data_IF_426993927252
#
_entry.id   IF_426993927252
#
_cell.length_a   1.000
_cell.length_b   1.000
_cell.length_c   1.000
_cell.angle_alpha   90.00
_cell.angle_beta   90.00
_cell.angle_gamma   90.00
#
_symmetry.space_group_name_H-M   'P 1'
#
loop_
_entity.id
_entity.type
_entity.pdbx_description
1 polymer ?
#
# COMPACT_ATOMS: atom_id res chain seq x y z
N UNK A 1 -2.93 1.86 5.84
CA UNK A 1 -4.22 2.38 4.80
C UNK A 1 -5.15 3.59 5.76
N UNK A 2 -4.49 4.54 4.97
CA UNK A 2 -5.13 5.63 5.22
C UNK A 2 -6.06 6.45 4.31
N UNK A 3 -7.38 6.30 3.81
CA UNK A 3 -7.57 6.55 2.59
C UNK A 3 -8.44 7.62 2.94
N UNK A 4 -7.35 9.21 2.93
CA UNK A 4 -8.36 10.19 3.20
C UNK A 4 -7.71 11.65 1.87
N UNK A 5 -9.11 12.34 1.70
CA UNK A 5 -8.77 13.38 1.20
C UNK A 5 -8.42 14.44 1.52
N UNK A 6 -7.99 15.18 0.62
CA UNK A 6 -7.82 16.90 0.68
C UNK A 6 -6.64 17.37 0.28
N UNK A 7 -6.67 18.42 -0.21
CA UNK A 7 -5.66 19.06 -0.82
C UNK A 7 -6.41 20.31 -1.34
N UNK A 8 -6.34 21.64 -0.23
CA UNK A 8 -6.80 22.54 0.11
C UNK A 8 -5.87 23.86 -0.20
N UNK A 9 -5.28 24.47 -1.58
CA UNK A 9 -4.66 25.52 -1.42
C UNK A 9 -4.72 26.69 -2.23
N UNK A 10 -3.93 27.25 -1.40
CA UNK A 10 -3.58 29.16 -1.62
C UNK A 10 -3.00 29.42 -2.98
N UNK A 11 -1.59 28.59 -3.39
CA UNK A 11 -0.88 28.43 -4.61
C UNK A 11 -0.39 28.07 -4.94
N UNK A 12 0.02 28.07 -6.57
CA UNK A 12 0.22 27.64 -7.60
C UNK A 12 1.43 26.09 -7.71
N UNK A 13 1.75 26.83 -6.36
CA UNK A 13 3.69 25.74 -6.67
C UNK A 13 3.68 24.60 -5.34
N UNK A 14 2.97 25.06 -4.40
CA UNK A 14 3.05 24.48 -3.41
C UNK A 14 1.50 23.95 -2.54
N UNK A 15 1.76 22.37 -2.44
CA UNK A 15 0.34 21.80 -2.16
C UNK A 15 0.47 21.09 -0.69
N UNK A 16 -0.76 20.73 -0.27
CA UNK A 16 -1.01 20.10 0.68
C UNK A 16 -1.68 18.99 0.55
N UNK A 17 -1.27 17.98 1.69
CA UNK A 17 -1.92 16.83 1.69
C UNK A 17 -2.32 16.47 3.52
N UNK A 18 -3.83 16.61 3.12
CA UNK A 18 -4.54 16.38 4.73
C UNK A 18 -4.69 15.07 4.46
N UNK A 19 -4.39 13.93 5.65
CA UNK A 19 -5.17 13.01 5.86
C UNK A 19 -5.37 12.65 7.38
N UNK A 20 -5.82 11.79 7.45
CA UNK A 20 -7.10 11.33 8.59
C UNK A 20 -6.39 10.41 9.48
N UNK A 21 -5.74 10.07 10.51
CA UNK A 21 -5.69 8.85 10.86
C UNK A 21 -6.25 8.68 12.07
N UNK A 22 -6.98 7.11 11.94
CA UNK A 22 -7.80 6.84 13.09
C UNK A 22 -6.57 6.88 14.87
N UNK A 23 -7.13 7.41 16.18
CA UNK A 23 -6.34 7.66 17.19
C UNK A 23 -5.91 6.48 17.63
N UNK A 24 -6.29 4.94 16.89
CA UNK A 24 -5.49 3.93 17.55
C UNK A 24 -4.44 3.91 17.10
N UNK A 25 -4.08 4.73 16.05
CA UNK A 25 -2.31 4.48 15.45
C UNK A 25 -2.22 5.94 15.99
N UNK A 26 -2.35 6.53 17.04
CA UNK A 26 -1.64 7.58 17.18
C UNK A 26 -0.04 8.09 17.75
N UNK A 27 0.03 6.54 18.33
CA UNK A 27 1.79 6.28 18.94
C UNK A 27 2.53 6.09 18.01
N UNK A 28 1.81 5.83 16.61
CA UNK A 28 2.92 6.06 15.22
C UNK A 28 2.90 7.01 14.46
N UNK A 29 2.46 7.84 15.09
CA UNK A 29 2.34 9.65 14.19
C UNK A 29 3.40 10.22 14.70
N UNK A 30 4.45 9.86 15.74
CA UNK A 30 5.63 10.32 16.01
C UNK A 30 6.79 9.69 14.74
N UNK A 31 6.47 8.89 14.66
CA UNK A 31 7.52 7.92 13.85
C UNK A 31 7.43 8.23 12.19
N UNK A 32 6.22 9.00 11.60
CA UNK A 32 5.70 9.03 10.84
C UNK A 32 6.90 9.98 9.80
N UNK A 33 7.57 10.10 8.77
CA UNK A 33 8.08 11.25 8.37
C UNK A 33 7.86 11.20 7.38
N UNK A 34 7.47 10.84 5.84
CA UNK A 34 7.02 10.50 4.66
C UNK A 34 5.58 10.11 4.45
N UNK A 35 4.81 10.59 2.97
CA UNK A 35 3.55 9.61 2.80
C UNK A 35 3.89 9.60 1.24
N UNK A 36 3.03 8.64 0.67
CA UNK A 36 3.13 7.95 -1.08
C UNK A 36 1.55 8.29 -1.31
N UNK A 37 0.93 9.12 -2.22
CA UNK A 37 -0.30 9.43 -2.30
C UNK A 37 -0.56 8.72 -3.40
N UNK A 38 -2.18 8.18 -4.00
CA UNK A 38 -2.42 7.82 -5.35
C UNK A 38 -3.88 9.04 -5.41
N UNK A 39 -3.68 10.08 -6.21
CA UNK A 39 -5.48 10.62 -6.61
C UNK A 39 -5.88 9.58 -7.06
N UNK A 40 -7.75 9.68 -6.47
CA UNK A 40 -8.37 8.74 -7.59
C UNK A 40 -8.84 9.17 -8.89
N UNK A 41 -7.94 10.43 -9.22
CA UNK A 41 -8.42 10.35 -10.60
C UNK A 41 -7.18 9.80 -12.02
N UNK A 42 -6.15 8.97 -11.05
CA UNK A 42 -4.99 8.30 -11.55
C UNK A 42 -4.49 7.36 -10.90
N UNK A 43 -3.78 5.79 -12.04
CA UNK A 43 -3.01 4.85 -10.74
C UNK A 43 -2.00 5.57 -10.55
N UNK A 44 -1.50 6.46 -10.93
CA UNK A 44 0.42 6.80 -10.52
C UNK A 44 0.32 7.58 -8.96
N UNK A 45 0.94 6.96 -8.28
CA UNK A 45 1.44 6.87 -7.28
C UNK A 45 2.60 8.00 -6.72
N UNK A 46 2.31 9.22 -6.25
CA UNK A 46 3.19 10.43 -5.61
C UNK A 46 3.71 10.07 -4.86
N UNK A 47 5.61 10.22 -4.45
CA UNK A 47 6.16 10.22 -3.12
C UNK A 47 6.44 11.59 -2.54
N UNK A 48 5.66 11.74 -1.47
CA UNK A 48 6.33 13.31 -0.97
C UNK A 48 7.84 13.36 -1.42
N UNK A 49 8.74 12.19 -0.68
CA UNK A 49 9.53 12.60 -0.68
C UNK A 49 10.48 12.62 -1.85
N UNK A 50 10.02 12.49 -3.47
CA UNK A 50 10.80 13.00 -4.14
C UNK A 50 9.71 14.40 -4.59
N UNK A 51 9.12 14.46 -3.96
CA UNK A 51 8.23 16.01 -3.78
C UNK A 51 8.53 17.49 -3.23
N UNK A 52 9.88 17.31 -3.00
CA UNK A 52 10.35 17.93 -1.56
C UNK A 52 9.14 18.33 -0.97
N UNK A 53 8.92 17.16 -0.47
CA UNK A 53 7.57 17.40 0.68
C UNK A 53 8.29 16.74 2.32
N UNK A 54 7.55 17.31 2.88
CA UNK A 54 7.48 17.14 4.23
C UNK A 54 6.54 17.54 5.38
N UNK A 55 6.36 16.60 6.53
CA UNK A 55 5.35 16.87 7.42
C UNK A 55 5.02 18.27 8.13
N UNK A 56 4.38 18.78 7.75
CA UNK A 56 4.38 20.03 8.65
C UNK A 56 3.58 20.07 10.24
N UNK A 57 2.52 19.24 10.28
CA UNK A 57 1.83 19.14 11.13
C UNK A 57 1.22 17.81 11.35
N UNK A 58 0.96 17.68 12.76
CA UNK A 58 -0.21 16.28 13.26
C UNK A 58 -0.83 16.91 14.23
N UNK A 59 -2.34 16.87 14.45
CA UNK A 59 -3.60 17.50 15.48
C UNK A 59 -3.18 16.61 16.85
N UNK A 60 -3.01 16.86 17.92
CA UNK A 60 -2.69 16.36 19.49
C UNK A 60 -4.02 16.06 19.86
N UNK A 61 -5.15 16.96 18.89
CA UNK A 61 -7.06 16.08 18.93
C UNK A 61 -7.52 15.83 17.89
N UNK A 62 -8.52 14.88 18.10
CA UNK A 62 -9.53 15.06 16.84
C UNK A 62 -9.73 16.57 15.97
N UNK A 63 -10.23 16.26 15.14
CA UNK A 63 -10.47 17.35 13.96
C UNK A 63 -11.91 18.08 14.63
N UNK A 64 -12.40 17.10 15.15
CA UNK A 64 -13.45 17.84 16.26
C UNK A 64 -14.24 16.58 17.62
N UNK A 65 -14.92 17.39 18.18
CA UNK A 65 -15.40 16.34 19.38
C UNK A 65 -16.09 15.02 19.22
N UNK A 66 -16.24 14.88 18.13
CA UNK A 66 -17.30 13.36 17.50
C UNK A 66 -16.46 12.77 17.09
N UNK A 67 -15.18 13.08 16.05
CA UNK A 67 -14.31 12.68 15.28
C UNK A 67 -13.40 11.63 15.79
N UNK A 68 -13.31 10.86 15.51
CA UNK A 68 -11.89 9.96 16.01
C UNK A 68 -10.64 9.60 15.38
N UNK A 69 -11.29 10.39 14.54
CA UNK A 69 -9.88 11.19 13.29
C UNK A 69 -8.72 12.29 13.79
N UNK A 70 -7.26 11.93 13.73
CA UNK A 70 -6.62 13.45 14.07
C UNK A 70 -5.75 13.43 12.45
N UNK A 71 -5.73 14.69 11.94
CA UNK A 71 -4.92 15.41 11.30
C UNK A 71 -3.97 15.28 10.83
N UNK A 72 -3.03 14.49 9.88
CA UNK A 72 -2.17 14.69 9.86
C UNK A 72 -1.83 15.79 8.28
N UNK A 73 -0.70 16.80 8.25
CA UNK A 73 -0.36 17.09 7.00
C UNK A 73 0.66 17.62 6.36
N UNK A 74 0.80 17.35 4.95
CA UNK A 74 2.48 17.28 4.52
C UNK A 74 1.90 18.32 3.31
N UNK A 75 3.28 18.95 3.15
CA UNK A 75 3.47 19.95 1.88
C UNK A 75 4.56 19.40 1.31
N UNK A 76 4.35 19.77 0.15
CA UNK A 76 5.02 19.11 -1.10
C UNK A 76 4.69 20.18 -2.67
N UNK A 77 6.14 20.25 -3.51
CA UNK A 77 6.33 20.74 -4.64
C UNK A 77 5.18 20.21 -5.81
N UNK A 78 4.24 21.42 -6.08
CA UNK A 78 3.30 20.83 -7.29
C UNK A 78 4.26 20.44 -8.59
N UNK A 79 4.19 19.23 -9.67
CA UNK A 79 4.60 19.05 -10.44
C UNK A 79 3.93 19.47 -11.53
N UNK A 80 2.73 20.07 -11.49
CA UNK A 80 2.03 20.46 -12.21
C UNK A 80 0.68 20.23 -13.19
N UNK A 81 0.89 18.41 -12.95
CA UNK A 81 -0.17 17.82 -12.89
C UNK A 81 -0.89 16.97 -11.79
N UNK A 82 -0.98 17.47 -10.81
CA UNK A 82 -1.89 17.43 -9.17
C UNK A 82 -2.71 18.11 -9.37
N UNK A 83 -4.22 17.26 -9.00
CA UNK A 83 -4.86 18.85 -9.21
C UNK A 83 -5.58 19.06 -7.67
N UNK A 84 -5.35 20.33 -7.25
CA UNK A 84 -5.40 20.73 -5.96
C UNK A 84 -7.68 20.70 -5.48
N UNK A 85 -7.45 19.83 -4.57
CA UNK A 85 -8.85 19.86 -4.16
C UNK A 85 -9.97 18.09 -4.67
N UNK A 86 -8.85 17.48 -5.08
CA UNK A 86 -8.85 16.01 -5.23
C UNK A 86 -8.68 15.37 -3.81
N UNK A 87 -9.08 13.77 -4.27
CA UNK A 87 -9.13 12.98 -3.10
C UNK A 87 -8.29 11.92 -3.73
N UNK A 88 -7.63 11.28 -2.59
CA UNK A 88 -6.73 10.25 -2.76
C UNK A 88 -6.08 9.16 -1.75
N UNK A 89 -6.04 8.36 -2.04
CA UNK A 89 -5.38 7.15 -1.12
C UNK A 89 -3.75 7.55 -0.53
N UNK A 90 -3.91 7.37 0.63
CA UNK A 90 -2.59 7.89 1.31
C UNK A 90 -2.37 7.04 2.20
N UNK A 91 -0.65 6.95 1.84
CA UNK A 91 0.17 5.96 2.80
C UNK A 91 1.18 6.39 3.30
N UNK A 92 1.01 6.81 5.02
CA UNK A 92 1.49 7.11 5.78
C UNK A 92 3.32 6.29 5.93
N UNK A 93 4.31 6.67 6.18
CA UNK A 93 5.66 6.12 6.21
C UNK A 93 6.28 6.21 6.98
N UNK A 94 6.78 5.54 7.79
CA UNK A 94 7.38 5.43 9.54
C UNK A 94 9.14 5.00 8.27
N UNK A 95 10.41 5.13 9.28
CA UNK A 95 11.65 4.65 8.62
C UNK A 95 11.31 3.35 8.85
N UNK A 96 12.15 2.47 7.67
CA UNK A 96 12.52 1.10 7.70
C UNK A 96 12.47 0.63 8.51
N UNK A 97 12.20 -0.56 9.16
CA UNK A 97 12.50 -1.46 10.44
C UNK A 97 12.86 -2.64 9.81
N UNK A 98 13.73 -3.17 10.73
CA UNK A 98 14.64 -4.53 10.28
C UNK A 98 13.75 -5.56 10.38
N UNK A 99 13.97 -6.45 9.81
CA UNK A 99 13.30 -8.02 10.03
C UNK A 99 11.96 -7.90 9.18
N UNK A 100 11.81 -6.84 8.46
CA UNK A 100 10.48 -6.95 8.08
C UNK A 100 10.71 -7.31 6.35
N UNK A 101 9.35 -7.89 5.93
CA UNK A 101 9.64 -8.61 4.04
C UNK A 101 8.13 -7.87 3.34
N UNK A 102 8.50 -7.07 2.70
CA UNK A 102 7.94 -6.47 1.87
C UNK A 102 8.09 -6.95 0.45
N UNK A 103 6.67 -7.26 -0.27
CA UNK A 103 6.98 -8.11 -1.65
C UNK A 103 5.85 -6.81 -2.94
N UNK A 104 6.51 -6.54 -3.92
CA UNK A 104 5.37 -5.59 -4.77
C UNK A 104 3.72 -6.51 -4.47
N UNK A 105 3.10 -5.63 -4.73
CA UNK A 105 1.26 -5.75 -4.51
C UNK A 105 1.32 -7.15 -5.49
N UNK A 106 1.65 -6.29 -6.77
CA UNK A 106 1.28 -7.69 -8.20
C UNK A 106 1.44 -8.87 -7.81
N UNK A 107 2.50 -9.54 -6.69
CA UNK A 107 2.91 -10.72 -6.30
C UNK A 107 1.62 -11.40 -5.33
N UNK A 108 0.71 -10.49 -5.08
CA UNK A 108 -0.05 -11.27 -4.09
C UNK A 108 -1.29 -11.38 -5.11
N UNK A 109 -1.79 -12.68 -4.48
CA UNK A 109 -3.38 -13.16 -5.00
C UNK A 109 -4.80 -12.98 -4.17
N UNK A 110 -5.79 -12.96 -4.62
CA UNK A 110 -6.64 -12.98 -3.25
C UNK A 110 -7.38 -14.25 -3.72
N UNK A 111 -8.38 -15.23 -2.91
CA UNK A 111 -9.55 -15.72 -3.32
C UNK A 111 -10.26 -16.28 -2.05
N UNK A 112 -11.45 -15.74 -1.77
CA UNK A 112 -12.40 -15.72 -0.98
C UNK A 112 -11.99 -14.94 0.48
N UNK A 113 -11.36 -13.54 0.29
CA UNK A 113 -10.93 -13.11 1.34
C UNK A 113 -9.51 -13.40 2.33
N UNK A 114 -8.88 -14.42 1.58
CA UNK A 114 -7.45 -15.08 1.48
C UNK A 114 -6.45 -14.59 0.83
N UNK A 115 -5.23 -14.50 0.89
CA UNK A 115 -4.30 -13.68 0.57
C UNK A 115 -3.42 -15.02 0.24
N UNK A 116 -2.72 -14.89 -1.31
CA UNK A 116 -2.04 -16.05 -1.76
C UNK A 116 -0.58 -15.57 -2.44
N UNK A 117 0.39 -16.34 -2.10
CA UNK A 117 2.15 -16.22 -3.27
C UNK A 117 1.91 -17.50 -3.94
N UNK A 118 3.03 -16.53 -4.97
CA UNK A 118 3.47 -18.45 -5.51
C UNK A 118 5.41 -18.25 -5.09
N UNK A 119 6.06 -19.30 -4.77
CA UNK A 119 7.57 -19.59 -4.15
C UNK A 119 7.63 -20.40 -5.58
N UNK A 120 8.59 -19.75 -5.79
CA UNK A 120 9.17 -20.76 -7.02
C UNK A 120 10.04 -22.00 -5.92
N UNK A 121 10.10 -23.10 -6.28
CA UNK A 121 10.97 -23.85 -5.45
C UNK A 121 12.11 -24.85 -6.37
N UNK A 122 11.56 -24.81 -7.66
CA UNK A 122 12.54 -25.15 -8.66
C UNK A 122 12.00 -24.28 -10.17
N UNK A 123 13.11 -24.52 -11.16
CA UNK A 123 12.54 -23.58 -12.59
C UNK A 123 11.49 -24.28 -12.76
N UNK A 124 10.79 -25.52 -12.55
CA UNK A 124 8.91 -25.51 -13.01
C UNK A 124 8.52 -25.66 -11.99
N UNK A 125 8.59 -25.78 -10.65
CA UNK A 125 7.83 -25.62 -9.81
C UNK A 125 7.55 -24.66 -8.46
N UNK A 126 6.26 -24.31 -8.16
CA UNK A 126 5.89 -23.24 -7.77
C UNK A 126 4.62 -23.67 -6.99
N UNK A 127 4.91 -22.95 -5.61
CA UNK A 127 4.20 -23.57 -4.27
C UNK A 127 3.50 -22.28 -3.94
N UNK A 128 1.86 -22.91 -3.85
CA UNK A 128 1.17 -21.64 -3.62
C UNK A 128 0.69 -21.74 -2.45
N UNK A 129 1.30 -20.69 -1.46
CA UNK A 129 1.44 -20.55 0.06
C UNK A 129 0.46 -18.82 0.78
N UNK A 130 -0.56 -19.41 1.25
CA UNK A 130 -1.15 -18.82 2.01
C UNK A 130 -0.16 -17.61 2.76
N UNK A 131 -0.39 -16.30 2.82
CA UNK A 131 0.11 -15.16 3.98
C UNK A 131 -0.79 -14.32 4.48
N UNK A 132 -0.36 -13.67 5.55
CA UNK A 132 -0.74 -12.81 6.07
C UNK A 132 0.02 -11.69 5.53
N UNK A 133 -0.65 -10.51 5.03
CA UNK A 133 -0.48 -9.09 4.71
C UNK A 133 -0.19 -8.19 5.99
N UNK A 134 0.87 -7.19 6.07
CA UNK A 134 0.77 -6.02 7.13
C UNK A 134 0.46 -4.77 6.65
N UNK A 135 1.13 -3.92 6.32
CA UNK A 135 1.43 -2.22 6.13
C UNK A 135 1.54 -2.42 4.82
N UNK A 136 1.25 -1.02 4.08
CA UNK A 136 1.06 -0.73 2.70
C UNK A 136 2.08 0.34 2.51
N UNK A 137 2.96 0.75 1.34
CA UNK A 137 3.00 2.03 0.86
C UNK A 137 2.44 2.34 -0.55
N UNK A 138 1.86 1.34 -1.07
CA UNK A 138 1.08 1.78 -2.26
C UNK A 138 1.62 1.15 -3.69
N UNK A 139 2.92 0.29 -3.20
CA UNK A 139 3.97 -0.56 -4.50
C UNK A 139 3.85 -1.74 -3.68
N UNK A 140 3.92 -1.69 -2.54
CA UNK A 140 4.58 -2.93 -1.85
C UNK A 140 3.91 -3.31 -0.25
N UNK A 141 3.46 -4.37 -0.10
CA UNK A 141 2.78 -5.16 0.79
C UNK A 141 3.71 -5.75 1.79
N UNK A 142 3.63 -5.37 3.47
CA UNK A 142 4.31 -6.74 4.01
C UNK A 142 3.66 -7.64 4.38
N UNK A 143 4.84 -8.46 4.50
CA UNK A 143 4.03 -10.44 4.44
C UNK A 143 4.42 -10.28 6.15
N UNK A 144 3.64 -10.77 7.18
CA UNK A 144 3.84 -10.68 8.36
C UNK A 144 3.79 -12.10 9.04
N UNK A 145 3.56 -13.37 7.95
CA UNK A 145 3.09 -14.48 8.31
C UNK A 145 3.71 -15.27 6.65
N UNK A 146 3.77 -16.59 6.70
CA UNK A 146 3.98 -17.09 5.25
C UNK A 146 4.78 -17.39 4.31
N UNK A 147 5.76 -16.13 4.52
CA UNK A 147 7.53 -16.21 3.91
C UNK A 147 8.56 -15.64 4.51
N UNK A 148 9.91 -16.74 4.48
CA UNK A 148 10.87 -16.02 4.85
C UNK A 148 12.04 -15.27 3.89
N UNK A 149 13.11 -15.19 4.53
CA UNK A 149 14.10 -15.33 3.92
C UNK A 149 15.13 -15.53 2.79
N UNK A 150 14.82 -14.69 1.85
CA UNK A 150 15.94 -15.53 0.60
C UNK A 150 15.11 -16.38 -0.26
N UNK A 151 13.81 -16.75 -0.35
CA UNK A 151 12.49 -17.41 -0.85
C UNK A 151 12.48 -16.65 -2.33
N UNK A 152 12.41 -17.33 -3.56
CA UNK A 152 11.78 -16.42 -4.42
C UNK A 152 10.41 -16.48 -4.82
N UNK A 153 9.42 -14.94 -5.11
CA UNK A 153 8.44 -14.84 -4.63
C UNK A 153 8.12 -14.40 -6.46
N UNK A 154 6.85 -15.00 -7.18
CA UNK A 154 6.38 -14.73 -8.52
C UNK A 154 5.82 -13.55 -8.28
N UNK A 155 6.87 -12.30 -9.06
CA UNK A 155 6.05 -10.75 -8.38
C UNK A 155 5.73 -10.36 -10.18
N UNK A 156 5.64 -10.66 -10.81
CA UNK A 156 5.15 -10.73 -12.61
C UNK A 156 4.33 -11.96 -12.70
N UNK A 157 3.33 -11.88 -13.21
CA UNK A 157 2.58 -13.64 -13.92
C UNK A 157 1.80 -14.20 -12.72
N UNK A 158 2.01 -13.80 -11.55
CA UNK A 158 1.36 -14.78 -9.82
C UNK A 158 0.16 -15.00 -10.53
N UNK A 159 -0.91 -14.11 -11.37
CA UNK A 159 -2.49 -14.40 -11.80
C UNK A 159 -2.09 -15.54 -13.00
N UNK A 160 -1.30 -15.87 -13.69
CA UNK A 160 -1.27 -16.74 -14.69
C UNK A 160 -0.60 -17.65 -14.54
N UNK A 161 -0.27 -18.11 -13.04
CA UNK A 161 -0.09 -19.25 -12.25
C UNK A 161 -0.66 -19.97 -11.60
N UNK A 162 -1.38 -18.77 -11.05
CA UNK A 162 -2.98 -19.15 -10.36
C UNK A 162 -3.75 -19.29 -11.17
N UNK A 163 -4.31 -19.15 -12.68
CA UNK A 163 -5.10 -19.90 -14.03
C UNK A 163 -4.48 -21.06 -14.15
N UNK A 164 -2.94 -21.35 -13.95
CA UNK A 164 -2.32 -22.90 -14.61
C UNK A 164 -2.41 -23.52 -13.53
N UNK A 165 -2.61 -23.55 -12.40
CA UNK A 165 -2.86 -24.20 -11.12
C UNK A 165 -4.24 -24.89 -11.29
N UNK A 166 -4.92 -24.12 -11.91
CA UNK A 166 -6.41 -24.46 -11.68
C UNK A 166 -6.98 -25.32 -13.01
N UNK A 167 -6.21 -25.05 -13.87
CA UNK A 167 -6.74 -25.76 -15.19
C UNK A 167 -5.85 -27.67 -15.06
N UNK A 168 -4.96 -27.36 -14.39
CA UNK A 168 -4.67 -29.04 -14.00
C UNK A 168 -5.10 -29.30 -12.86
N UNK A 169 -6.23 -29.12 -12.32
CA UNK A 169 -7.01 -29.78 -11.51
C UNK A 169 -8.75 -29.99 -11.85
N UNK A 170 -8.60 -30.16 -13.67
CA UNK A 170 -9.57 -30.46 -13.77
C UNK A 170 -9.09 -31.97 -14.42
N UNK A 171 -9.89 -33.14 -13.56
CA UNK A 171 -9.90 -34.31 -14.70
C UNK A 171 -10.61 -34.82 -15.78
N UNK A 172 -9.91 -34.73 -16.48
CA UNK A 172 -10.40 -35.64 -17.66
C UNK A 172 -10.88 -36.72 -17.46
N UNK A 173 -12.64 -36.24 -17.71
CA UNK A 173 -13.72 -37.60 -17.95
C UNK A 173 -13.49 -37.89 -18.67
N UNK A 174 -12.98 -39.40 -18.64
CA UNK A 174 -12.47 -40.46 -19.74
C UNK A 174 -14.37 -40.69 -19.58
N UNK A 175 -14.83 -40.45 -20.61
CA UNK A 175 -16.36 -41.28 -21.10
C UNK A 175 -15.50 -42.73 -21.64
N UNK A 176 -16.27 -43.65 -21.31
CA UNK A 176 -16.64 -45.08 -22.04
C UNK A 176 -17.58 -44.91 -22.40
#
# INVERSE_FOLDING_TARGET
EVGQPVAVITQTRRLQLKAEVSERDYALLPKVNAANFRPAYTDRLYKTTDLNGRLIAYGKAAADESSHYIPVTFEFDNVGDIIAGSYADVYLLTSPEEGVIAIPISAVTEEQGLYYIYVQLCEEEYEKRGVTLGRRDGERVEILHGLHGGERVVTQGAYQVKLASVSTAIPHGHSH
#
